data_IF_010937350760
#
_entry.id   IF_010937350760
#
_cell.length_a   1.000
_cell.length_b   1.000
_cell.length_c   1.000
_cell.angle_alpha   90.00
_cell.angle_beta   90.00
_cell.angle_gamma   90.00
#
_symmetry.space_group_name_H-M   'P 1'
#
loop_
_entity.id
_entity.type
_entity.pdbx_description
1 polymer ?
#
# COMPACT_ATOMS: atom_id res chain seq x y z
N UNK A 1 4.70 0.39 -1.09
CA UNK A 1 5.40 1.01 -2.75
C UNK A 1 4.83 2.32 -2.23
N UNK A 2 5.46 3.29 -2.75
CA UNK A 2 4.89 4.96 -2.34
C UNK A 2 4.17 5.02 -4.25
N UNK A 3 2.98 5.10 -3.92
CA UNK A 3 2.03 5.55 -5.83
C UNK A 3 3.00 6.57 -5.81
N UNK A 4 3.13 6.82 -7.15
CA UNK A 4 3.50 7.45 -8.40
C UNK A 4 2.21 8.39 -8.21
N UNK A 5 2.38 9.55 -7.99
CA UNK A 5 1.47 10.65 -7.90
C UNK A 5 1.37 11.47 -9.44
N UNK A 6 0.25 11.58 -9.62
CA UNK A 6 0.89 12.97 -11.01
C UNK A 6 1.00 14.10 -10.51
N UNK A 7 1.78 14.55 -11.13
CA UNK A 7 2.21 16.23 -10.11
C UNK A 7 1.67 17.50 -11.14
N UNK A 8 1.10 18.13 -10.65
CA UNK A 8 1.02 19.67 -11.27
C UNK A 8 1.12 20.86 -10.13
N UNK A 9 0.83 22.04 -10.47
CA UNK A 9 0.60 23.44 -9.88
C UNK A 9 -0.63 23.30 -9.09
N UNK A 10 -0.66 23.90 -8.32
CA UNK A 10 -2.26 24.45 -7.56
C UNK A 10 -2.76 25.29 -8.35
N UNK A 11 -1.63 26.51 -9.25
CA UNK A 11 -2.52 27.22 -9.74
C UNK A 11 -3.26 26.78 -11.10
N UNK A 12 -2.70 26.10 -11.96
CA UNK A 12 -2.85 24.78 -13.33
C UNK A 12 -4.26 24.11 -12.31
N UNK A 13 -4.44 23.45 -11.30
CA UNK A 13 -5.27 22.66 -10.82
C UNK A 13 -6.43 23.45 -10.35
N UNK A 14 -6.68 24.85 -9.66
CA UNK A 14 -7.67 25.93 -9.64
C UNK A 14 -8.03 26.31 -11.33
N UNK A 15 -7.44 26.33 -12.34
CA UNK A 15 -8.20 26.81 -13.47
C UNK A 15 -8.69 25.90 -14.58
N UNK A 16 -8.66 24.58 -13.78
CA UNK A 16 -9.06 23.52 -14.57
C UNK A 16 -10.00 22.58 -13.74
N UNK A 17 -10.19 22.92 -12.44
CA UNK A 17 -11.15 22.40 -11.19
C UNK A 17 -11.66 21.29 -11.60
N UNK A 18 -12.86 21.64 -12.83
CA UNK A 18 -13.98 21.19 -13.42
C UNK A 18 -13.01 19.87 -13.53
N UNK A 19 -12.40 19.69 -14.93
CA UNK A 19 -11.80 18.84 -15.40
C UNK A 19 -10.90 17.68 -14.77
N UNK A 20 -10.48 18.27 -14.24
CA UNK A 20 -9.29 17.87 -13.04
C UNK A 20 -9.85 16.99 -12.04
N UNK A 21 -11.19 17.34 -11.77
CA UNK A 21 -12.14 16.60 -10.18
C UNK A 21 -12.70 15.30 -11.68
N UNK A 22 -13.20 15.63 -12.43
CA UNK A 22 -13.38 14.55 -13.41
C UNK A 22 -12.50 13.75 -13.85
N UNK A 23 -11.57 13.73 -13.77
CA UNK A 23 -10.30 12.65 -14.20
C UNK A 23 -10.06 11.92 -12.67
N UNK A 24 -9.90 12.67 -12.07
CA UNK A 24 -9.63 11.70 -10.67
C UNK A 24 -10.40 10.85 -10.09
N UNK A 25 -12.15 11.42 -10.05
CA UNK A 25 -13.02 10.59 -10.37
C UNK A 25 -13.42 9.38 -11.14
N UNK A 26 -12.96 9.27 -12.28
CA UNK A 26 -12.50 8.41 -13.42
C UNK A 26 -11.26 7.28 -13.14
N UNK A 27 -10.38 8.10 -12.87
CA UNK A 27 -8.85 7.22 -12.70
C UNK A 27 -9.13 6.57 -11.62
N UNK A 28 -9.53 7.60 -10.54
CA UNK A 28 -9.09 7.14 -8.97
C UNK A 28 -7.84 7.43 -8.57
N UNK A 29 -7.00 7.99 -9.82
CA UNK A 29 -5.72 8.35 -9.17
C UNK A 29 -5.68 9.18 -8.15
N UNK A 30 -4.25 9.46 -7.37
CA UNK A 30 -3.88 10.64 -6.41
C UNK A 30 -3.20 12.07 -7.70
N UNK A 31 -3.58 13.14 -7.08
CA UNK A 31 -3.03 14.35 -7.77
C UNK A 31 -1.74 14.79 -6.42
N UNK A 32 -0.86 15.12 -7.14
CA UNK A 32 -0.10 15.94 -6.20
C UNK A 32 0.41 17.49 -6.49
N UNK A 33 -0.01 18.11 -5.66
CA UNK A 33 -0.17 20.14 -5.95
C UNK A 33 1.17 20.35 -5.56
N UNK A 34 2.02 21.10 -6.10
CA UNK A 34 2.84 21.86 -6.17
C UNK A 34 2.09 23.26 -5.56
N UNK A 35 3.04 24.27 -4.82
CA UNK A 35 2.78 25.66 -4.22
C UNK A 35 4.10 26.16 -4.62
N UNK A 36 4.27 26.84 -5.72
CA UNK A 36 5.62 27.78 -5.87
C UNK A 36 7.24 26.66 -5.84
N UNK A 37 6.71 25.30 -6.75
CA UNK A 37 7.46 24.62 -7.54
C UNK A 37 7.54 23.05 -6.08
N UNK A 38 6.90 23.42 -5.10
CA UNK A 38 7.63 23.09 -3.63
C UNK A 38 6.41 21.81 -3.45
N UNK A 39 6.30 20.69 -3.10
CA UNK A 39 5.36 19.73 -2.57
C UNK A 39 4.42 20.39 -1.73
N UNK A 40 3.03 20.40 -1.48
CA UNK A 40 1.77 21.37 -1.20
C UNK A 40 1.17 20.02 -0.44
N UNK A 41 -0.01 19.80 -1.29
CA UNK A 41 -0.83 18.79 -0.93
C UNK A 41 -1.68 17.81 -1.89
N UNK A 42 -1.95 16.76 -1.13
CA UNK A 42 -2.51 15.54 -2.40
C UNK A 42 -3.89 15.68 -2.77
N UNK A 43 -4.16 15.45 -3.77
CA UNK A 43 -5.89 15.59 -3.67
C UNK A 43 -6.40 14.09 -4.18
N UNK A 44 -7.05 13.76 -3.24
CA UNK A 44 -7.75 12.48 -3.99
C UNK A 44 -8.86 12.14 -3.79
N UNK A 45 -9.81 10.98 -4.78
CA UNK A 45 -11.38 11.12 -4.56
C UNK A 45 -11.92 9.56 -3.36
N UNK A 46 -13.05 10.44 -2.74
CA UNK A 46 -13.01 9.82 -1.51
C UNK A 46 -13.37 7.98 -1.52
N UNK A 47 -13.21 7.69 -2.79
CA UNK A 47 -13.37 6.09 -2.98
C UNK A 47 -12.05 5.65 -3.09
N UNK A 48 -10.69 6.32 -2.98
CA UNK A 48 -9.22 5.87 -3.22
C UNK A 48 -8.60 5.19 -2.09
N UNK A 49 -9.41 5.27 -0.46
CA UNK A 49 -9.03 4.88 0.36
C UNK A 49 -9.59 4.04 0.78
N UNK A 50 -10.96 3.49 0.46
CA UNK A 50 -11.89 2.26 0.16
C UNK A 50 -11.18 1.01 -0.57
N UNK A 51 -10.81 1.65 -1.69
CA UNK A 51 -10.22 0.76 -2.79
C UNK A 51 -8.70 0.36 -2.18
N UNK A 52 -7.93 1.37 -1.74
CA UNK A 52 -7.23 0.51 -0.63
C UNK A 52 -7.10 -0.73 0.15
N UNK A 53 -8.07 -0.50 1.46
CA UNK A 53 -8.76 -1.24 2.30
C UNK A 53 -8.90 -2.50 1.73
N UNK A 54 -9.59 -2.27 0.03
CA UNK A 54 -9.73 -3.95 -0.49
C UNK A 54 -9.45 -4.49 -0.96
N UNK A 55 -8.17 -3.48 -1.29
CA UNK A 55 -6.87 -4.39 -1.99
C UNK A 55 -6.46 -4.90 -0.40
N UNK A 56 -5.95 -4.31 0.37
CA UNK A 56 -4.95 -5.03 1.36
C UNK A 56 -6.01 -6.38 2.24
N UNK A 57 -7.51 -6.25 1.91
CA UNK A 57 -8.04 -7.36 2.23
C UNK A 57 -7.72 -8.25 1.52
N UNK A 58 -7.83 -8.29 -0.05
CA UNK A 58 -7.53 -9.53 -0.75
C UNK A 58 -6.16 -9.74 -0.66
N UNK A 59 -4.96 -9.16 -0.75
CA UNK A 59 -3.57 -9.34 -0.45
C UNK A 59 -3.83 -10.47 1.04
N UNK A 60 -4.77 -10.01 2.02
CA UNK A 60 -4.35 -10.77 3.13
C UNK A 60 -4.84 -12.28 2.86
N UNK A 61 -6.04 -12.17 2.41
CA UNK A 61 -7.17 -13.59 1.81
C UNK A 61 -6.04 -14.66 0.97
N UNK A 62 -5.68 -13.82 0.14
CA UNK A 62 -4.26 -14.41 -1.01
C UNK A 62 -3.54 -15.01 -0.16
N UNK A 63 -3.22 -14.23 1.22
CA UNK A 63 -1.60 -14.74 1.78
C UNK A 63 -2.18 -15.70 2.47
N UNK A 64 -3.49 -15.54 3.55
CA UNK A 64 -3.62 -16.55 3.80
C UNK A 64 -4.11 -18.28 3.42
N UNK A 65 -4.67 -18.19 1.85
CA UNK A 65 -4.83 -19.39 1.02
C UNK A 65 -3.71 -19.67 0.94
N UNK A 66 -2.91 -19.24 0.56
CA UNK A 66 -1.33 -19.60 0.28
C UNK A 66 -0.95 -20.18 1.95
N UNK A 67 -1.10 -19.82 2.45
CA UNK A 67 -0.27 -20.80 3.67
C UNK A 67 -1.08 -21.88 4.32
N UNK A 68 -2.02 -22.14 3.82
CA UNK A 68 -3.14 -23.00 4.05
C UNK A 68 -3.05 -24.35 3.11
N UNK A 69 -2.76 -23.95 2.00
CA UNK A 69 -1.92 -24.65 0.61
C UNK A 69 -0.98 -25.33 1.03
N UNK A 70 0.08 -24.15 1.34
CA UNK A 70 2.04 -24.60 2.02
C UNK A 70 1.46 -26.01 2.79
N UNK A 71 0.36 -25.28 4.19
CA UNK A 71 0.89 -26.43 5.02
C UNK A 71 -0.41 -27.29 4.75
N UNK A 72 -0.68 -27.85 3.92
CA UNK A 72 -1.73 -28.94 3.27
C UNK A 72 -0.72 -29.89 2.22
N UNK A 73 0.23 -29.18 1.86
CA UNK A 73 1.33 -29.47 1.16
C UNK A 73 2.80 -29.65 1.39
N UNK A 74 2.17 -30.04 2.67
CA UNK A 74 3.68 -30.06 3.47
C UNK A 74 4.97 -29.31 3.46
N UNK A 75 4.98 -28.39 2.97
CA UNK A 75 5.71 -27.26 2.57
C UNK A 75 6.54 -26.80 3.91
N UNK A 76 6.06 -26.87 5.02
CA UNK A 76 5.97 -25.92 6.50
C UNK A 76 7.36 -26.32 6.88
N UNK A 77 8.41 -25.87 7.58
CA UNK A 77 9.02 -26.32 8.50
C UNK A 77 9.11 -26.44 9.99
N UNK A 78 9.86 -26.96 10.77
CA UNK A 78 10.24 -27.33 12.27
C UNK A 78 10.36 -25.89 12.41
N UNK A 79 9.12 -25.94 13.92
CA UNK A 79 9.14 -24.01 15.04
C UNK A 79 10.56 -24.07 15.43
N UNK A 80 11.12 -25.58 16.14
CA UNK A 80 12.33 -24.66 16.87
C UNK A 80 13.22 -24.58 15.80
N UNK A 81 13.64 -24.91 15.11
CA UNK A 81 14.55 -24.59 13.79
C UNK A 81 14.40 -23.18 13.30
N UNK A 82 13.29 -22.72 12.80
CA UNK A 82 12.76 -21.46 12.61
C UNK A 82 12.88 -20.44 14.04
N UNK A 83 12.52 -20.72 15.47
CA UNK A 83 13.10 -19.81 16.14
C UNK A 83 14.27 -19.83 16.47
N UNK A 84 15.21 -20.93 16.37
CA UNK A 84 16.53 -20.96 16.54
C UNK A 84 17.42 -20.07 15.67
N UNK A 85 16.34 -19.92 13.94
CA UNK A 85 17.50 -19.14 12.88
C UNK A 85 17.13 -17.14 13.17
N UNK A 86 15.47 -17.04 13.76
CA UNK A 86 15.09 -15.95 13.51
C UNK A 86 15.79 -14.96 15.12
N UNK A 87 16.40 -16.12 16.33
CA UNK A 87 16.96 -15.89 17.65
C UNK A 87 18.57 -14.84 17.00
N UNK A 88 19.25 -16.04 16.05
CA UNK A 88 20.54 -15.44 15.80
C UNK A 88 20.28 -14.41 14.90
N UNK A 89 19.15 -14.20 13.86
CA UNK A 89 19.30 -13.03 12.80
C UNK A 89 19.03 -11.38 13.42
N UNK A 90 18.18 -11.72 14.56
CA UNK A 90 17.92 -10.56 15.30
C UNK A 90 17.86 -10.39 16.52
N UNK A 91 19.50 -11.06 17.13
CA UNK A 91 19.98 -11.39 18.64
C UNK A 91 18.63 -11.00 19.38
N UNK A 92 17.59 -11.45 19.29
CA UNK A 92 16.04 -11.88 20.10
C UNK A 92 16.74 -13.07 21.15
N UNK A 93 16.91 -12.70 22.74
CA UNK A 93 17.58 -14.06 24.01
C UNK A 93 16.05 -15.16 23.99
N UNK A 94 16.62 -15.90 24.19
CA UNK A 94 15.53 -17.09 24.59
C UNK A 94 14.51 -16.86 25.75
N UNK A 95 13.51 -16.84 25.57
CA UNK A 95 12.27 -17.43 26.81
C UNK A 95 13.51 -17.77 27.81
N UNK A 96 13.10 -17.51 29.49
CA UNK A 96 13.17 -17.69 30.19
C UNK A 96 12.34 -19.26 30.70
#
# INVERSE_FOLDING_TARGET
>A
MTPVVATDSLSNFQRNTGARLEELHRTGEPELLTVDGEPGVVVQDAAYEAMLDRLEQLEAVTGIQRGIDSAKAGKGRPLDEFLAEMRRKHSIAPPA
#
